data_IF_950825142868
#
_entry.id   IF_950825142868
#
_cell.length_a   1.000
_cell.length_b   1.000
_cell.length_c   1.000
_cell.angle_alpha   90.00
_cell.angle_beta   90.00
_cell.angle_gamma   90.00
#
_symmetry.space_group_name_H-M   'P 1'
#
loop_
_entity.id
_entity.type
_entity.pdbx_description
1 polymer ?
#
# COMPACT_ATOMS: atom_id res chain seq x y z
N UNK A 1 71.67 -67.95 -38.58
CA UNK A 1 72.16 -67.11 -37.24
C UNK A 1 71.50 -65.29 -37.42
N UNK A 2 70.35 -65.00 -37.76
CA UNK A 2 69.64 -63.48 -37.73
C UNK A 2 69.00 -63.67 -36.71
N UNK A 3 67.84 -64.92 -36.66
CA UNK A 3 66.71 -65.09 -35.58
C UNK A 3 66.62 -65.34 -33.90
N UNK A 4 67.79 -65.72 -33.63
CA UNK A 4 68.78 -65.64 -32.15
C UNK A 4 68.12 -64.19 -32.15
N UNK A 5 69.12 -63.20 -32.74
CA UNK A 5 69.35 -62.07 -32.64
C UNK A 5 67.76 -61.16 -31.87
N UNK A 6 66.79 -61.53 -32.70
CA UNK A 6 65.49 -60.47 -32.82
C UNK A 6 64.73 -61.21 -31.57
N UNK A 7 64.90 -62.81 -31.05
CA UNK A 7 64.29 -62.86 -30.00
C UNK A 7 64.97 -62.62 -28.20
N UNK A 8 66.22 -62.09 -28.48
CA UNK A 8 66.91 -61.80 -27.23
C UNK A 8 66.61 -59.93 -26.87
N UNK A 9 66.90 -59.99 -28.36
CA UNK A 9 66.30 -57.94 -27.91
C UNK A 9 65.13 -57.70 -27.66
N UNK A 10 64.07 -58.79 -28.36
CA UNK A 10 62.78 -58.93 -28.19
C UNK A 10 62.59 -58.52 -26.58
N UNK A 11 63.39 -60.27 -25.45
CA UNK A 11 62.97 -60.15 -24.29
C UNK A 11 63.74 -59.31 -23.40
N UNK A 12 65.41 -58.44 -24.39
CA UNK A 12 65.61 -57.20 -23.56
C UNK A 12 64.82 -56.10 -23.62
N UNK A 13 64.23 -55.77 -24.57
CA UNK A 13 63.34 -54.70 -24.33
C UNK A 13 61.98 -55.10 -23.30
N UNK A 14 61.38 -55.95 -23.23
CA UNK A 14 60.29 -56.66 -22.29
C UNK A 14 60.62 -56.36 -21.21
N UNK A 15 61.75 -57.12 -20.84
CA UNK A 15 62.73 -56.79 -19.46
C UNK A 15 62.44 -54.93 -19.12
N UNK A 16 63.07 -54.20 -19.79
CA UNK A 16 63.32 -52.76 -20.07
C UNK A 16 62.11 -52.37 -20.05
N UNK A 17 61.39 -52.85 -20.88
CA UNK A 17 59.98 -52.11 -20.48
C UNK A 17 58.79 -52.62 -18.72
N UNK A 18 59.30 -53.73 -18.77
CA UNK A 18 59.17 -54.14 -17.50
C UNK A 18 59.47 -53.46 -16.17
N UNK A 19 60.48 -53.37 -16.15
CA UNK A 19 61.50 -52.14 -15.11
C UNK A 19 61.08 -50.80 -15.33
N UNK A 20 60.88 -50.61 -16.75
CA UNK A 20 60.89 -49.23 -16.69
C UNK A 20 58.79 -49.04 -16.45
N UNK A 21 57.99 -49.69 -16.53
CA UNK A 21 56.61 -50.13 -16.30
C UNK A 21 56.68 -50.13 -14.92
N UNK A 22 57.62 -51.03 -14.25
CA UNK A 22 57.37 -51.07 -12.10
C UNK A 22 58.16 -49.82 -11.54
N UNK A 23 59.20 -49.48 -11.95
CA UNK A 23 60.21 -49.08 -11.30
C UNK A 23 60.00 -47.76 -11.36
N UNK A 24 59.41 -46.89 -12.70
CA UNK A 24 59.46 -45.67 -12.74
C UNK A 24 57.95 -45.24 -12.55
N UNK A 25 57.32 -45.89 -12.36
CA UNK A 25 56.02 -45.28 -12.38
C UNK A 25 55.46 -44.54 -10.95
N UNK A 26 55.88 -45.21 -10.17
CA UNK A 26 55.66 -44.40 -8.56
C UNK A 26 55.88 -43.46 -9.08
N UNK A 27 57.25 -42.78 -9.69
CA UNK A 27 58.60 -41.67 -9.27
C UNK A 27 57.50 -40.80 -10.74
N UNK A 28 57.37 -41.31 -11.76
CA UNK A 28 56.83 -40.44 -12.64
C UNK A 28 55.10 -40.01 -12.03
N UNK A 29 54.34 -40.54 -11.09
CA UNK A 29 52.83 -40.48 -10.70
C UNK A 29 53.17 -39.42 -9.72
N UNK A 30 54.36 -39.68 -8.73
CA UNK A 30 54.78 -39.23 -7.39
C UNK A 30 55.33 -37.45 -7.82
N UNK A 31 55.51 -36.98 -9.01
CA UNK A 31 56.77 -36.08 -9.30
C UNK A 31 55.49 -34.91 -10.87
N UNK A 32 54.36 -35.91 -11.11
CA UNK A 32 53.58 -35.28 -11.72
C UNK A 32 52.27 -34.77 -11.11
N UNK A 33 52.11 -35.59 -9.58
CA UNK A 33 50.69 -35.05 -8.58
C UNK A 33 51.88 -33.82 -7.90
N UNK A 34 53.04 -33.77 -7.89
CA UNK A 34 53.55 -32.59 -7.05
C UNK A 34 53.28 -31.36 -7.50
N UNK A 35 53.67 -31.47 -9.22
CA UNK A 35 53.44 -30.05 -10.12
C UNK A 35 51.93 -30.09 -10.38
N UNK A 36 51.19 -30.72 -10.82
CA UNK A 36 49.92 -30.71 -10.75
C UNK A 36 49.37 -29.94 -9.54
N UNK A 37 49.67 -30.46 -8.77
CA UNK A 37 49.11 -30.13 -6.98
C UNK A 37 49.36 -28.46 -7.05
N UNK A 38 50.63 -28.42 -7.29
CA UNK A 38 51.25 -27.09 -7.34
C UNK A 38 50.74 -25.56 -8.18
N UNK A 39 50.21 -26.32 -9.50
CA UNK A 39 49.61 -26.00 -10.69
C UNK A 39 48.45 -25.43 -9.80
N UNK A 40 47.60 -26.01 -9.69
CA UNK A 40 46.31 -25.95 -9.11
C UNK A 40 46.12 -25.49 -7.35
N UNK A 41 47.21 -24.77 -6.86
CA UNK A 41 47.61 -24.02 -5.66
C UNK A 41 46.30 -23.36 -5.19
N UNK A 42 45.87 -22.79 -6.52
CA UNK A 42 45.16 -21.35 -6.39
C UNK A 42 43.49 -21.66 -6.38
N UNK A 43 43.12 -23.30 -6.49
CA UNK A 43 41.99 -23.92 -6.73
C UNK A 43 41.63 -24.57 -5.33
N UNK A 44 42.52 -24.69 -4.41
CA UNK A 44 42.61 -25.68 -3.24
C UNK A 44 42.10 -24.64 -2.22
N UNK A 45 41.12 -25.76 -1.15
CA UNK A 45 41.01 -26.85 -0.84
C UNK A 45 39.64 -27.15 -2.21
N UNK A 46 39.15 -26.40 -2.63
CA UNK A 46 38.18 -26.69 -4.11
C UNK A 46 38.04 -27.48 -4.71
N UNK A 47 39.32 -27.98 -5.34
CA UNK A 47 39.74 -29.04 -6.53
C UNK A 47 40.76 -29.80 -5.96
N UNK A 48 41.02 -31.47 -6.30
CA UNK A 48 41.58 -32.08 -5.87
C UNK A 48 41.96 -33.12 -7.21
N UNK A 49 43.23 -33.52 -6.77
CA UNK A 49 43.56 -34.49 -7.84
C UNK A 49 44.02 -35.86 -8.06
N UNK A 50 43.95 -36.62 -8.83
CA UNK A 50 44.62 -38.10 -8.52
C UNK A 50 45.41 -38.62 -10.18
N UNK A 51 46.34 -39.18 -9.90
CA UNK A 51 47.05 -39.21 -10.93
C UNK A 51 47.15 -41.18 -11.23
N UNK A 52 46.94 -41.54 -12.65
CA UNK A 52 47.53 -42.72 -12.77
C UNK A 52 48.43 -42.62 -14.25
N UNK A 53 49.84 -42.98 -14.04
CA UNK A 53 50.69 -43.15 -15.06
C UNK A 53 51.15 -41.53 -15.46
N UNK A 54 50.74 -40.85 -16.22
CA UNK A 54 50.43 -39.86 -16.61
C UNK A 54 48.82 -38.92 -16.85
N UNK A 55 48.21 -39.67 -17.10
CA UNK A 55 47.15 -39.18 -16.77
C UNK A 55 46.12 -38.40 -15.81
N UNK A 56 45.86 -37.02 -15.57
CA UNK A 56 45.83 -36.72 -13.89
C UNK A 56 43.67 -36.58 -14.28
N UNK A 57 43.14 -36.58 -13.34
CA UNK A 57 41.95 -36.57 -12.98
C UNK A 57 41.74 -35.75 -11.92
N UNK A 58 40.84 -34.54 -12.09
CA UNK A 58 40.46 -33.24 -11.60
C UNK A 58 39.15 -33.57 -11.03
N UNK A 59 39.06 -33.41 -9.96
CA UNK A 59 37.54 -33.47 -8.93
C UNK A 59 37.00 -32.05 -8.11
N UNK A 60 36.20 -31.79 -7.92
CA UNK A 60 35.91 -30.97 -6.63
C UNK A 60 35.22 -29.89 -7.06
N UNK A 61 34.74 -28.94 -7.10
CA UNK A 61 34.11 -27.59 -7.41
C UNK A 61 34.27 -26.20 -7.64
N UNK A 62 34.08 -25.41 -8.57
CA UNK A 62 34.36 -24.30 -9.36
C UNK A 62 33.32 -23.45 -9.22
N UNK A 63 33.42 -22.06 -9.10
CA UNK A 63 32.66 -21.13 -8.99
C UNK A 63 32.00 -20.76 -10.78
N UNK A 64 32.83 -21.65 -11.94
CA UNK A 64 32.06 -21.15 -13.11
C UNK A 64 32.64 -21.66 -14.13
N UNK A 65 31.88 -21.86 -15.32
CA UNK A 65 32.28 -22.12 -16.32
C UNK A 65 33.78 -22.07 -16.96
N UNK A 66 34.27 -20.58 -16.71
CA UNK A 66 35.53 -20.09 -16.81
C UNK A 66 36.32 -20.96 -16.33
N UNK A 67 36.17 -20.94 -15.00
CA UNK A 67 37.71 -21.61 -13.77
C UNK A 67 37.33 -23.20 -14.45
N UNK A 68 35.86 -23.81 -14.64
CA UNK A 68 36.20 -24.65 -15.23
C UNK A 68 37.20 -25.51 -16.30
N UNK A 69 37.20 -24.44 -17.29
CA UNK A 69 38.28 -24.53 -18.09
C UNK A 69 39.24 -24.63 -17.91
N UNK A 70 39.57 -23.24 -16.96
CA UNK A 70 41.26 -22.64 -16.96
C UNK A 70 41.65 -23.59 -15.75
N UNK A 71 41.30 -24.76 -15.21
CA UNK A 71 41.79 -25.56 -14.29
C UNK A 71 42.44 -26.70 -14.68
N UNK A 72 41.54 -26.96 -15.93
CA UNK A 72 41.89 -27.98 -16.92
C UNK A 72 42.98 -27.80 -17.85
N UNK A 73 42.97 -26.15 -18.33
CA UNK A 73 44.51 -25.87 -18.90
C UNK A 73 45.49 -25.62 -18.53
N UNK A 74 45.31 -25.90 -17.12
CA UNK A 74 46.44 -25.27 -16.33
C UNK A 74 47.23 -26.41 -15.98
N UNK A 75 46.29 -27.80 -15.89
CA UNK A 75 46.70 -29.28 -15.93
C UNK A 75 47.01 -30.22 -17.21
N UNK A 76 46.89 -29.44 -17.95
CA UNK A 76 47.28 -29.93 -19.65
C UNK A 76 48.62 -29.06 -19.61
N UNK A 77 48.80 -27.92 -19.23
CA UNK A 77 49.63 -26.97 -19.35
C UNK A 77 51.01 -27.83 -18.50
N UNK A 78 51.01 -28.87 -17.40
CA UNK A 78 52.21 -29.09 -16.66
C UNK A 78 52.44 -30.35 -17.38
N UNK A 79 53.83 -30.09 -17.47
CA UNK A 79 55.05 -30.99 -18.11
C UNK A 79 55.16 -32.73 -17.29
N UNK A 80 54.73 -33.38 -18.72
CA UNK A 80 54.49 -34.81 -18.05
C UNK A 80 53.17 -35.11 -17.93
N UNK A 81 52.46 -34.05 -18.07
CA UNK A 81 50.56 -34.97 -18.14
C UNK A 81 50.50 -35.34 -19.56
N UNK A 82 49.59 -36.22 -19.75
CA UNK A 82 49.45 -37.26 -21.03
C UNK A 82 47.92 -36.53 -20.82
N UNK A 83 46.65 -36.70 -20.43
CA UNK A 83 45.65 -36.40 -20.73
C UNK A 83 45.00 -36.15 -19.11
N UNK A 84 44.29 -35.17 -19.85
CA UNK A 84 43.67 -34.51 -18.42
C UNK A 84 41.92 -34.83 -18.34
N UNK A 85 41.65 -35.60 -17.39
CA UNK A 85 39.98 -35.93 -17.39
C UNK A 85 39.29 -35.02 -16.30
N UNK A 86 38.83 -33.79 -16.25
CA UNK A 86 38.29 -33.19 -15.99
C UNK A 86 36.76 -33.49 -15.23
N UNK A 87 36.98 -33.73 -13.93
CA UNK A 87 35.29 -33.70 -13.03
C UNK A 87 34.97 -32.88 -12.63
N UNK A 88 35.44 -31.62 -12.83
CA UNK A 88 35.03 -30.32 -11.74
C UNK A 88 33.71 -30.37 -11.94
N UNK A 89 32.80 -29.85 -11.51
CA UNK A 89 31.42 -29.13 -10.93
C UNK A 89 31.33 -27.71 -10.76
N UNK A 90 31.00 -27.01 -12.04
CA UNK A 90 30.27 -25.52 -11.32
C UNK A 90 29.35 -25.79 -10.17
N UNK A 91 29.80 -24.52 -8.73
CA UNK A 91 28.91 -24.24 -8.06
C UNK A 91 27.50 -23.75 -8.33
N UNK A 92 27.00 -24.38 -8.69
CA UNK A 92 25.51 -23.37 -8.67
C UNK A 92 25.14 -22.29 -7.88
N UNK A 93 25.23 -21.24 -8.13
CA UNK A 93 24.98 -20.09 -6.82
C UNK A 93 23.50 -20.25 -6.66
N UNK A 94 23.51 -20.61 -5.26
CA UNK A 94 21.70 -20.38 -5.00
C UNK A 94 21.39 -19.18 -5.61
N UNK A 95 20.01 -19.49 -6.30
CA UNK A 95 18.93 -18.72 -6.65
C UNK A 95 18.15 -17.76 -5.59
N UNK A 96 18.60 -16.71 -5.40
CA UNK A 96 18.05 -15.82 -4.26
C UNK A 96 16.46 -16.06 -4.91
N UNK A 97 15.65 -16.61 -3.44
CA UNK A 97 14.06 -16.60 -3.59
C UNK A 97 13.41 -14.99 -3.91
N UNK A 98 12.93 -14.68 -4.96
CA UNK A 98 12.21 -13.60 -4.83
C UNK A 98 11.21 -12.89 -3.70
N UNK A 99 11.44 -11.87 -3.17
CA UNK A 99 10.69 -11.02 -2.16
C UNK A 99 9.12 -11.45 -2.52
N UNK A 100 8.75 -11.29 -1.23
CA UNK A 100 7.23 -11.28 -0.91
C UNK A 100 6.65 -9.93 -0.91
N UNK A 101 5.60 -9.90 -2.13
CA UNK A 101 5.15 -8.74 -2.30
C UNK A 101 3.95 -9.45 -2.96
N UNK A 102 2.79 -9.02 -1.78
CA UNK A 102 1.00 -9.17 -1.68
C UNK A 102 0.82 -7.47 -2.44
N UNK A 103 -0.64 -7.68 -2.70
CA UNK A 103 -1.45 -6.35 -2.83
C UNK A 103 -2.45 -7.05 -3.07
N UNK A 104 -3.19 -5.63 -2.41
CA UNK A 104 -4.69 -5.60 -2.82
C UNK A 104 -5.66 -3.71 -2.64
N UNK A 105 -6.51 -4.27 -3.18
CA UNK A 105 -6.79 -3.08 -3.47
C UNK A 105 -8.30 -3.19 -3.35
N UNK A 106 -9.35 -2.53 -2.73
CA UNK A 106 -10.90 -2.14 -2.26
C UNK A 106 -11.18 -1.04 -2.52
N UNK A 107 -12.37 -1.06 -3.57
CA UNK A 107 -13.50 0.15 -4.01
C UNK A 107 -14.52 -0.10 -4.64
N UNK A 108 -15.66 0.28 -4.30
CA UNK A 108 -16.89 0.03 -4.61
C UNK A 108 -17.38 -1.65 -4.63
N UNK A 109 -16.87 -1.84 -3.37
CA UNK A 109 -17.08 -3.29 -2.95
C UNK A 109 -16.81 -4.64 -3.66
N UNK A 110 -15.63 -4.07 -4.54
CA UNK A 110 -14.80 -5.21 -5.44
C UNK A 110 -13.43 -5.31 -4.44
N UNK A 111 -13.38 -6.30 -4.20
CA UNK A 111 -11.95 -6.74 -3.41
C UNK A 111 -10.74 -6.90 -4.51
N UNK A 112 -9.84 -6.63 -5.21
CA UNK A 112 -8.86 -7.55 -6.30
C UNK A 112 -7.79 -7.53 -5.35
N UNK A 113 -7.18 -8.46 -5.39
CA UNK A 113 -5.89 -9.14 -4.93
C UNK A 113 -4.59 -9.62 -5.50
N UNK A 114 -3.23 -9.60 -6.04
CA UNK A 114 -2.18 -9.83 -6.62
C UNK A 114 -1.09 -10.11 -5.77
N UNK A 115 -0.08 -10.70 -6.41
CA UNK A 115 1.20 -10.60 -5.99
C UNK A 115 1.92 -11.92 -5.77
N UNK A 116 2.72 -12.03 -5.47
CA UNK A 116 4.07 -13.20 -5.06
C UNK A 116 3.89 -13.72 -3.27
N UNK A 117 3.38 -14.52 -3.26
CA UNK A 117 3.81 -14.89 -2.17
C UNK A 117 4.54 -16.40 -1.22
N UNK A 118 4.72 -16.76 -0.20
CA UNK A 118 5.40 -17.45 -0.02
C UNK A 118 5.28 -18.96 -0.04
N UNK A 119 4.15 -19.89 0.45
CA UNK A 119 3.53 -20.96 -0.01
C UNK A 119 1.84 -21.41 0.07
N UNK A 120 1.57 -22.32 -0.37
CA UNK A 120 0.24 -22.56 -0.54
C UNK A 120 -0.81 -22.83 0.07
N UNK A 121 -0.03 -22.55 1.65
CA UNK A 121 -0.76 -22.27 2.74
C UNK A 121 -1.22 -20.62 2.90
N UNK A 122 -0.36 -19.92 2.28
CA UNK A 122 -0.78 -18.41 2.42
C UNK A 122 -1.91 -18.07 1.05
N UNK A 123 -1.86 -18.72 -0.22
CA UNK A 123 -2.77 -18.95 -1.30
C UNK A 123 -3.93 -20.02 -0.86
N UNK A 124 -4.01 -20.72 0.18
CA UNK A 124 -5.41 -21.07 0.54
C UNK A 124 -5.74 -20.33 2.02
N UNK A 125 -5.12 -19.60 2.33
CA UNK A 125 -6.04 -18.44 2.99
C UNK A 125 -6.78 -17.71 2.24
N UNK A 126 -5.93 -16.62 1.43
CA UNK A 126 -6.74 -15.88 0.39
C UNK A 126 -7.54 -16.59 -0.48
N UNK A 127 -7.76 -18.13 -0.46
CA UNK A 127 -9.24 -18.74 -0.91
C UNK A 127 -10.11 -18.92 0.22
N UNK A 128 -9.48 -18.35 1.11
CA UNK A 128 -11.15 -18.82 2.06
C UNK A 128 -11.52 -17.58 2.78
N UNK A 129 -10.71 -16.40 2.52
CA UNK A 129 -11.53 -14.77 2.67
C UNK A 129 -12.23 -14.49 2.19
N UNK A 130 -12.75 -15.49 0.83
CA UNK A 130 -14.11 -15.25 0.17
C UNK A 130 -15.40 -16.13 1.73
N UNK A 131 -15.45 -16.42 2.38
CA UNK A 131 -16.12 -17.16 3.09
C UNK A 131 -16.27 -16.15 4.34
N UNK A 132 -15.18 -15.18 4.51
CA UNK A 132 -14.77 -14.30 5.76
C UNK A 132 -15.56 -12.86 5.57
N UNK A 133 -15.90 -12.49 4.25
CA UNK A 133 -16.50 -11.11 3.58
C UNK A 133 -17.63 -11.54 3.58
N UNK A 134 -18.66 -10.19 3.38
CA UNK A 134 -19.81 -9.99 3.34
C UNK A 134 -20.11 -10.71 1.90
N UNK A 135 -21.33 -11.01 1.44
CA UNK A 135 -21.78 -11.68 0.24
C UNK A 135 -21.68 -10.65 -0.51
N UNK A 136 -22.22 -9.58 -0.25
CA UNK A 136 -21.58 -8.36 -1.93
C UNK A 136 -20.60 -7.53 -2.30
N UNK A 137 -19.36 -8.80 -1.63
CA UNK A 137 -18.40 -7.86 -1.79
C UNK A 137 -17.73 -9.15 -3.32
N UNK A 138 -17.62 -8.35 -4.64
CA UNK A 138 -16.95 -8.80 -5.61
C UNK A 138 -15.68 -9.18 -5.45
N UNK A 139 -15.04 -10.36 -5.34
CA UNK A 139 -13.40 -10.83 -5.23
C UNK A 139 -13.06 -11.25 -6.88
N UNK A 140 -12.28 -10.25 -6.87
CA UNK A 140 -11.02 -10.50 -8.15
C UNK A 140 -9.60 -10.78 -7.84
N UNK A 141 -9.31 -12.18 -8.13
CA UNK A 141 -7.93 -12.31 -8.08
C UNK A 141 -7.56 -12.48 -9.08
N UNK A 142 -6.18 -11.25 -9.25
CA UNK A 142 -5.02 -11.21 -10.33
C UNK A 142 -4.60 -12.64 -10.31
N UNK A 143 -2.99 -12.51 -10.63
CA UNK A 143 -2.31 -13.33 -10.45
C UNK A 143 -1.60 -13.52 -9.23
N UNK A 144 -1.87 -14.59 -8.59
CA UNK A 144 -1.07 -14.93 -7.27
C UNK A 144 -0.44 -16.21 -7.23
N UNK A 145 0.78 -15.90 -7.13
CA UNK A 145 2.08 -16.87 -7.56
C UNK A 145 2.39 -17.26 -6.16
N UNK A 146 3.40 -18.80 -5.99
CA UNK A 146 4.10 -18.88 -4.92
C UNK A 146 5.33 -19.13 -5.76
N UNK A 147 6.19 -19.03 -4.26
CA UNK A 147 8.35 -19.07 -4.72
C UNK A 147 8.49 -18.09 -3.65
N UNK A 148 7.82 -17.19 -3.36
CA UNK A 148 8.91 -15.73 -2.34
C UNK A 148 9.54 -16.55 -0.99
N UNK A 149 10.37 -15.47 -0.59
CA UNK A 149 10.83 -16.05 0.82
C UNK A 149 9.67 -15.84 1.56
N UNK A 150 9.82 -16.47 2.90
CA UNK A 150 9.32 -17.07 3.36
C UNK A 150 8.70 -16.11 4.47
N UNK A 151 7.53 -15.54 4.94
CA UNK A 151 7.19 -14.52 6.13
C UNK A 151 6.77 -15.27 7.06
N UNK A 152 6.89 -15.31 8.27
CA UNK A 152 6.83 -15.86 9.75
C UNK A 152 5.09 -15.37 9.68
N UNK A 153 4.46 -16.45 9.78
CA UNK A 153 2.71 -16.32 10.15
C UNK A 153 2.17 -15.76 8.70
N UNK A 154 2.59 -15.60 7.50
CA UNK A 154 2.56 -15.33 6.14
C UNK A 154 0.34 -15.08 5.98
N UNK A 155 0.03 -16.14 6.14
CA UNK A 155 -1.43 -16.11 6.10
C UNK A 155 -2.25 -15.32 6.58
N UNK A 156 -1.27 -14.85 8.63
CA UNK A 156 -2.32 -14.58 9.55
C UNK A 156 -1.78 -12.83 9.30
N UNK A 157 -1.08 -12.64 8.51
CA UNK A 157 -0.39 -11.26 7.98
C UNK A 157 -1.45 -10.59 6.85
N UNK A 158 -2.04 -11.20 6.06
CA UNK A 158 -2.64 -11.45 4.72
C UNK A 158 -3.42 -11.34 5.46
N UNK A 159 -4.55 -12.01 6.46
CA UNK A 159 -5.73 -11.64 6.54
C UNK A 159 -6.13 -10.23 7.48
N UNK A 160 -4.71 -10.38 8.04
CA UNK A 160 -4.86 -8.94 9.28
C UNK A 160 -5.30 -7.89 7.99
N UNK A 161 -4.55 -7.64 6.95
CA UNK A 161 -4.66 -7.01 5.86
C UNK A 161 -5.75 -6.66 5.21
N UNK A 162 -6.18 -7.67 5.23
CA UNK A 162 -7.61 -7.81 4.17
C UNK A 162 -8.87 -7.44 5.35
N UNK A 163 -8.77 -7.82 6.33
CA UNK A 163 -9.92 -7.26 7.37
C UNK A 163 -9.83 -6.15 7.70
N UNK A 164 -8.50 -5.03 8.08
CA UNK A 164 -8.44 -3.75 7.82
C UNK A 164 -8.98 -3.01 6.19
N UNK A 165 -8.43 -3.95 5.50
CA UNK A 165 -8.70 -2.77 4.04
C UNK A 165 -10.29 -2.64 3.52
N UNK A 166 -10.68 -4.09 4.32
CA UNK A 166 -12.56 -4.37 3.77
C UNK A 166 -12.67 -3.41 4.79
N UNK A 167 -12.72 -2.35 5.70
CA UNK A 167 -13.66 -1.73 6.84
C UNK A 167 -13.33 -0.07 6.15
N UNK A 168 -12.73 -0.44 5.04
CA UNK A 168 -12.23 1.21 4.11
C UNK A 168 -13.37 1.16 3.29
N UNK A 169 -13.83 2.64 2.87
CA UNK A 169 -14.95 3.11 1.62
C UNK A 169 -14.04 2.85 0.85
N UNK A 170 -12.57 2.85 0.73
CA UNK A 170 -11.63 2.77 -0.32
C UNK A 170 -10.35 2.97 0.10
N UNK A 171 -9.64 1.72 -0.74
CA UNK A 171 -7.85 1.79 -0.19
C UNK A 171 -7.10 0.66 -0.91
N UNK A 172 -5.83 0.82 -0.55
CA UNK A 172 -4.97 -0.15 -0.82
C UNK A 172 -4.41 -0.76 0.23
N UNK A 173 -3.81 -1.94 0.01
CA UNK A 173 -3.28 -2.76 1.04
C UNK A 173 -1.48 -3.28 0.67
N UNK A 174 -0.38 -2.92 0.93
CA UNK A 174 1.05 -4.05 0.11
C UNK A 174 2.06 -4.39 1.66
N UNK A 175 2.22 -5.26 1.29
CA UNK A 175 2.87 -6.07 2.17
C UNK A 175 3.77 -7.27 1.48
N UNK A 176 5.38 -6.40 2.09
CA UNK A 176 6.43 -7.20 1.11
C UNK A 176 7.06 -7.56 2.51
N UNK A 177 8.30 -8.16 2.12
CA UNK A 177 9.24 -8.41 3.30
C UNK A 177 9.80 -7.82 4.48
N UNK A 178 9.47 -6.09 4.47
CA UNK A 178 9.76 -5.31 5.42
C UNK A 178 8.78 -4.48 5.78
N UNK A 179 7.80 -4.37 4.99
CA UNK A 179 6.52 -3.37 5.72
C UNK A 179 5.41 -3.97 5.51
N UNK A 180 4.49 -3.10 5.75
CA UNK A 180 3.04 -3.74 5.56
C UNK A 180 2.05 -2.22 5.85
N UNK A 181 1.84 -1.68 4.64
CA UNK A 181 1.47 -0.08 4.21
C UNK A 181 -0.41 -0.48 3.58
N UNK A 182 -1.04 -0.28 4.55
CA UNK A 182 -2.60 0.52 4.58
C UNK A 182 -2.79 1.79 4.25
N UNK A 183 -3.16 1.94 2.87
CA UNK A 183 -4.07 3.44 2.73
C UNK A 183 -5.54 3.75 2.50
N UNK A 184 -5.97 4.63 2.93
CA UNK A 184 -7.23 4.78 2.32
C UNK A 184 -7.70 5.95 3.13
N UNK A 185 -9.23 5.53 3.04
CA UNK A 185 -10.33 6.43 3.15
C UNK A 185 -11.82 6.02 3.94
N UNK A 186 -11.59 6.49 5.26
CA UNK A 186 -13.35 5.85 5.87
C UNK A 186 -14.16 6.65 6.66
N UNK A 187 -15.46 6.23 6.01
CA UNK A 187 -16.53 7.34 6.58
C UNK A 187 -16.82 7.56 7.95
N UNK A 188 -15.63 7.40 9.07
CA UNK A 188 -15.78 8.39 10.03
C UNK A 188 -14.09 8.06 11.61
N UNK A 189 -14.17 8.34 11.98
CA UNK A 189 -13.03 8.62 13.01
C UNK A 189 -13.41 7.15 13.93
N UNK A 190 -14.68 6.92 14.40
CA UNK A 190 -15.08 5.64 15.25
C UNK A 190 -14.37 3.99 14.57
N UNK A 191 -14.65 4.24 12.70
CA UNK A 191 -14.05 3.29 11.92
C UNK A 191 -12.36 3.05 11.88
N UNK A 192 -11.74 4.69 11.65
CA UNK A 192 -10.68 4.77 11.62
C UNK A 192 -9.96 4.10 13.20
N UNK A 193 -10.74 4.67 14.04
CA UNK A 193 -10.40 3.98 15.96
C UNK A 193 -10.36 2.81 15.61
N UNK A 194 -11.10 2.19 14.97
CA UNK A 194 -11.63 0.53 14.94
C UNK A 194 -10.14 -0.39 14.20
N UNK A 195 -9.89 0.25 12.86
CA UNK A 195 -8.99 -0.44 12.26
C UNK A 195 -7.24 -0.30 13.00
N UNK A 196 -7.54 1.10 13.42
CA UNK A 196 -6.03 1.42 14.29
C UNK A 196 -5.58 0.31 15.34
N UNK A 197 -7.01 0.14 16.14
CA UNK A 197 -7.24 -0.74 16.82
C UNK A 197 -6.99 -2.32 16.94
N UNK A 198 -7.57 -2.77 15.65
CA UNK A 198 -7.30 -3.88 15.58
C UNK A 198 -5.91 -4.14 14.76
N UNK A 199 -5.34 -3.45 14.03
CA UNK A 199 -3.81 -3.85 13.69
C UNK A 199 -3.50 -3.66 15.21
N UNK A 200 -3.06 -2.38 16.01
CA UNK A 200 -2.13 -2.49 17.18
C UNK A 200 -2.50 -3.97 17.84
N UNK A 201 -3.75 -4.30 18.33
CA UNK A 201 -3.93 -5.85 18.89
C UNK A 201 -3.28 -6.69 18.16
N UNK A 202 -2.88 -6.93 16.57
CA UNK A 202 -2.59 -7.84 15.86
C UNK A 202 -1.07 -7.32 15.31
N UNK A 203 -0.52 -6.46 16.60
CA UNK A 203 0.96 -6.07 16.12
C UNK A 203 2.00 -7.26 16.05
N UNK A 204 1.78 -8.05 17.36
CA UNK A 204 2.83 -9.44 17.12
C UNK A 204 2.57 -10.55 16.19
N UNK A 205 1.59 -10.41 14.92
CA UNK A 205 1.48 -11.20 14.26
C UNK A 205 2.14 -9.90 13.17
N UNK A 206 1.92 -8.91 13.23
CA UNK A 206 2.94 -8.09 11.90
C UNK A 206 4.17 -7.83 12.55
N UNK A 207 4.76 -8.24 13.32
CA UNK A 207 6.50 -8.50 13.43
C UNK A 207 7.31 -9.34 12.44
N UNK A 208 8.22 -8.81 11.97
CA UNK A 208 9.02 -7.67 12.36
C UNK A 208 8.41 -6.85 11.18
N UNK A 209 7.79 -6.44 10.55
CA UNK A 209 7.17 -5.62 9.26
C UNK A 209 7.00 -4.32 10.10
N UNK A 210 7.62 -3.58 9.36
CA UNK A 210 7.15 -1.67 9.31
C UNK A 210 6.01 -1.52 9.17
N UNK A 211 4.96 -1.23 10.05
CA UNK A 211 3.47 -1.33 9.78
C UNK A 211 3.64 0.32 9.38
N UNK A 212 2.87 1.02 8.51
CA UNK A 212 2.19 2.65 8.06
C UNK A 212 0.76 2.26 7.85
N UNK A 213 0.16 3.10 8.27
CA UNK A 213 -0.97 3.34 8.10
C UNK A 213 -1.47 4.41 7.79
N UNK A 214 -1.80 4.89 6.68
CA UNK A 214 -2.19 6.21 5.86
C UNK A 214 -3.87 6.05 6.14
N UNK A 215 -4.73 6.83 6.85
CA UNK A 215 -5.89 6.55 6.88
C UNK A 215 -6.85 7.61 6.82
N UNK A 216 -7.53 8.47 5.90
CA UNK A 216 -7.97 9.74 5.93
C UNK A 216 -9.57 9.69 6.04
N UNK A 217 -10.27 10.31 6.98
CA UNK A 217 -11.94 10.09 7.46
C UNK A 217 -12.52 10.94 5.87
N UNK A 218 -13.33 10.72 5.28
CA UNK A 218 -13.93 11.42 4.59
C UNK A 218 -14.77 12.04 4.99
N UNK A 219 -15.02 13.96 5.20
CA UNK A 219 -15.24 14.58 6.07
C UNK A 219 -16.70 14.38 5.25
N UNK A 220 -17.16 14.02 4.42
CA UNK A 220 -18.61 14.20 3.90
C UNK A 220 -19.25 12.65 4.19
N UNK A 221 -18.61 11.79 5.01
CA UNK A 221 -19.33 10.49 4.98
C UNK A 221 -20.60 10.44 5.18
N UNK A 222 -20.66 11.27 6.71
CA UNK A 222 -21.97 10.69 6.70
C UNK A 222 -23.46 11.55 5.93
N UNK A 223 -22.94 11.92 4.53
CA UNK A 223 -24.30 12.48 3.56
C UNK A 223 -23.88 11.29 2.11
N UNK A 224 -25.21 11.68 1.71
CA UNK A 224 -25.28 10.51 0.33
C UNK A 224 -25.02 11.61 -0.99
N UNK A 225 -24.16 11.50 -2.10
CA UNK A 225 -23.60 12.26 -3.13
C UNK A 225 -24.83 12.76 -3.62
N UNK A 226 -26.17 12.80 -3.67
CA UNK A 226 -27.49 13.26 -3.96
C UNK A 226 -27.37 13.99 -2.82
N UNK A 227 -27.38 14.50 -1.62
CA UNK A 227 -27.69 15.08 -0.64
C UNK A 227 -26.50 16.39 -0.84
N UNK A 228 -25.32 16.00 -1.23
CA UNK A 228 -24.47 17.11 -1.23
C UNK A 228 -24.69 17.73 -2.03
N UNK A 229 -24.99 17.24 -3.57
CA UNK A 229 -25.17 17.88 -4.64
C UNK A 229 -26.44 19.16 -4.27
N UNK A 230 -27.26 18.65 -4.13
CA UNK A 230 -28.85 19.60 -3.40
C UNK A 230 -28.18 20.59 -2.22
N UNK A 231 -27.53 20.20 -1.32
CA UNK A 231 -26.82 20.84 -0.38
C UNK A 231 -26.14 22.03 -1.38
N UNK A 232 -25.04 22.22 -1.99
CA UNK A 232 -24.00 22.60 -2.91
C UNK A 232 -25.40 23.83 -3.30
N UNK A 233 -26.52 23.39 -4.70
CA UNK A 233 -27.30 23.72 -5.10
C UNK A 233 -28.22 24.65 -4.16
N UNK A 234 -28.98 24.57 -3.37
CA UNK A 234 -29.78 25.36 -2.08
C UNK A 234 -28.80 26.65 -1.47
N UNK A 235 -27.66 26.30 -1.16
CA UNK A 235 -26.71 27.30 -0.78
C UNK A 235 -26.34 28.29 -1.78
N UNK A 236 -26.93 28.51 -3.03
CA UNK A 236 -26.36 29.47 -3.72
C UNK A 236 -27.44 30.87 -3.21
N UNK A 237 -28.28 31.05 -2.82
CA UNK A 237 -29.34 31.61 -2.40
C UNK A 237 -30.05 31.54 -1.05
N UNK A 238 -28.86 31.12 -0.49
CA UNK A 238 -28.56 30.77 1.22
C UNK A 238 -29.30 32.34 1.96
N UNK A 239 -29.12 33.58 2.04
CA UNK A 239 -28.83 34.99 2.12
C UNK A 239 -30.01 35.58 1.91
N UNK A 240 -30.42 35.78 3.03
CA UNK A 240 -31.69 36.96 3.06
C UNK A 240 -31.43 38.26 3.41
N UNK A 241 -31.86 39.07 2.74
CA UNK A 241 -30.64 41.05 3.05
C UNK A 241 -32.40 41.40 3.46
N UNK A 242 -32.02 42.67 4.44
CA UNK A 242 -33.44 42.87 5.05
C UNK A 242 -33.08 45.08 4.72
N UNK A 243 -34.37 45.17 4.73
CA UNK A 243 -34.53 46.85 4.68
C UNK A 243 -34.40 47.39 5.89
N UNK A 244 -33.56 48.34 6.30
CA UNK A 244 -33.62 49.16 7.56
C UNK A 244 -35.20 48.97 8.28
N UNK A 245 -34.78 48.45 9.60
CA UNK A 245 -36.07 48.68 10.66
C UNK A 245 -36.69 47.22 10.84
N UNK A 246 -36.85 45.77 9.15
CA UNK A 246 -37.09 45.00 8.89
C UNK A 246 -36.78 44.00 9.30
N UNK A 247 -38.33 42.42 9.46
CA UNK A 247 -37.65 41.55 10.39
C UNK A 247 -38.40 40.71 9.49
N UNK A 248 -39.35 40.81 8.68
CA UNK A 248 -40.21 40.27 8.20
C UNK A 248 -39.43 39.39 6.62
N UNK A 249 -39.85 38.22 6.44
CA UNK A 249 -39.54 37.41 5.02
C UNK A 249 -40.13 37.93 4.00
N UNK A 250 -39.13 38.58 3.38
CA UNK A 250 -39.92 39.26 1.89
C UNK A 250 -40.45 37.88 0.79
N UNK A 251 -41.56 37.93 -0.19
CA UNK A 251 -41.50 36.95 -0.34
C UNK A 251 -40.85 36.61 -1.91
N UNK A 252 -39.62 36.87 -2.41
CA UNK A 252 -38.92 36.75 -3.18
C UNK A 252 -37.96 35.48 -2.40
N UNK A 253 -37.89 35.79 -1.21
CA UNK A 253 -36.92 34.53 -0.56
C UNK A 253 -37.70 33.37 -0.11
N UNK A 254 -39.32 32.98 -0.49
CA UNK A 254 -39.69 32.05 0.08
C UNK A 254 -39.65 30.82 -0.52
N UNK A 255 -39.25 30.92 -1.81
CA UNK A 255 -38.61 29.84 -2.70
C UNK A 255 -37.00 29.26 -2.71
N UNK A 256 -36.52 30.09 -1.99
CA UNK A 256 -34.96 29.62 -1.55
C UNK A 256 -35.72 28.76 -0.17
N UNK A 257 -36.11 29.57 0.93
CA UNK A 257 -36.39 28.40 1.99
C UNK A 257 -37.33 27.60 2.03
N UNK A 258 -38.17 27.47 1.05
CA UNK A 258 -38.84 26.19 0.68
C UNK A 258 -38.08 25.08 -0.13
N UNK A 259 -36.66 25.30 -0.61
CA UNK A 259 -35.91 24.54 -1.59
C UNK A 259 -34.79 24.22 -0.31
N UNK A 260 -33.96 24.87 0.52
CA UNK A 260 -33.66 24.85 1.62
C UNK A 260 -34.66 23.62 2.39
N UNK A 261 -35.24 24.21 3.05
CA UNK A 261 -36.60 22.74 3.81
C UNK A 261 -36.78 21.51 2.90
N UNK A 262 -36.73 21.43 1.98
CA UNK A 262 -37.16 20.43 1.09
C UNK A 262 -35.64 19.64 0.93
N UNK A 263 -34.79 20.12 0.73
CA UNK A 263 -33.60 19.37 0.95
C UNK A 263 -33.18 19.05 1.88
N UNK A 264 -32.98 19.61 3.59
CA UNK A 264 -32.87 18.70 4.54
C UNK A 264 -34.20 17.81 4.55
N UNK A 265 -35.26 17.86 4.41
CA UNK A 265 -36.30 16.59 4.61
C UNK A 265 -36.66 15.64 3.66
N UNK A 266 -36.14 15.97 2.27
CA UNK A 266 -36.12 14.96 1.38
C UNK A 266 -34.74 14.19 0.80
N UNK A 267 -33.97 15.25 0.03
CA UNK A 267 -32.70 13.93 -0.50
C UNK A 267 -31.71 13.75 0.98
N UNK A 268 -31.61 14.99 1.86
CA UNK A 268 -30.59 15.25 2.87
C UNK A 268 -31.12 14.20 4.41
N UNK A 269 -32.46 13.56 4.33
CA UNK A 269 -33.17 13.32 5.50
C UNK A 269 -32.31 12.72 6.41
N UNK A 270 -31.82 12.99 7.55
CA UNK A 270 -31.55 12.19 8.55
C UNK A 270 -29.88 12.40 8.04
N UNK A 271 -29.55 13.05 7.56
CA UNK A 271 -27.92 13.22 6.84
C UNK A 271 -27.79 14.91 7.55
N UNK A 272 -28.66 15.73 7.08
CA UNK A 272 -28.03 17.19 8.20
C UNK A 272 -28.54 17.14 9.43
N UNK A 273 -27.47 17.56 10.60
CA UNK A 273 -27.76 17.48 11.98
C UNK A 273 -28.32 18.35 12.39
N UNK A 274 -27.71 19.56 11.60
CA UNK A 274 -27.65 20.91 11.94
C UNK A 274 -27.86 21.77 10.96
N UNK A 275 -28.77 22.67 11.33
CA UNK A 275 -29.05 24.13 10.37
C UNK A 275 -29.14 25.26 10.89
N UNK A 276 -27.95 26.21 10.55
CA UNK A 276 -27.54 27.43 11.50
C UNK A 276 -28.22 28.63 10.70
N UNK A 277 -28.90 29.08 11.43
CA UNK A 277 -29.19 30.28 11.26
C UNK A 277 -28.32 31.13 11.57
N UNK A 278 -28.05 32.39 11.09
CA UNK A 278 -27.57 33.48 11.59
C UNK A 278 -27.42 34.85 11.15
N UNK A 279 -28.57 35.96 11.89
CA UNK A 279 -28.64 37.12 11.69
C UNK A 279 -27.75 37.95 11.85
N UNK A 280 -27.69 38.98 11.52
CA UNK A 280 -27.11 40.28 11.19
C UNK A 280 -27.54 41.86 11.01
N UNK A 281 -27.18 43.18 11.79
CA UNK A 281 -27.73 43.71 11.72
C UNK A 281 -26.82 44.87 11.26
N UNK A 282 -27.11 46.28 10.70
CA UNK A 282 -25.94 47.58 10.41
C UNK A 282 -25.98 48.07 11.51
N UNK A 283 -24.72 49.16 11.83
CA UNK A 283 -24.52 50.05 13.12
C UNK A 283 -25.41 50.99 13.02
N UNK A 284 -26.25 51.35 12.27
CA UNK A 284 -27.53 52.30 12.10
C UNK A 284 -27.94 52.15 13.69
N UNK A 285 -28.77 51.75 14.01
CA UNK A 285 -28.89 51.83 15.19
C UNK A 285 -28.33 51.52 16.80
N UNK A 286 -29.10 51.62 18.03
CA UNK A 286 -28.55 51.21 19.34
C UNK A 286 -28.04 50.32 19.15
N UNK A 287 -26.43 49.44 20.30
CA UNK A 287 -25.91 47.96 20.21
C UNK A 287 -27.13 47.27 20.21
N UNK A 288 -28.16 47.75 21.85
CA UNK A 288 -28.70 46.80 22.02
C UNK A 288 -30.09 46.25 21.08
N UNK A 289 -30.86 48.11 20.44
CA UNK A 289 -31.89 47.44 19.48
C UNK A 289 -31.10 46.51 18.23
N UNK A 290 -29.63 46.90 17.67
CA UNK A 290 -29.82 46.05 16.73
C UNK A 290 -29.21 44.42 16.83
N UNK A 291 -29.22 44.04 18.29
CA UNK A 291 -29.13 42.97 18.87
C UNK A 291 -30.71 42.43 18.70
N UNK A 292 -31.47 42.51 19.17
CA UNK A 292 -32.74 42.34 19.31
C UNK A 292 -33.45 42.62 17.88
N UNK A 293 -33.15 43.39 16.83
CA UNK A 293 -33.23 43.11 15.43
C UNK A 293 -32.90 42.02 15.01
N UNK A 294 -31.56 41.67 15.34
CA UNK A 294 -30.89 40.76 14.69
C UNK A 294 -31.21 39.45 14.90
N UNK A 295 -31.82 39.33 16.67
CA UNK A 295 -32.46 37.85 16.95
C UNK A 295 -33.75 37.76 16.45
N UNK A 296 -34.43 38.65 16.12
CA UNK A 296 -36.40 39.04 15.76
C UNK A 296 -36.04 38.11 14.08
N UNK A 297 -35.48 39.15 13.51
CA UNK A 297 -34.71 37.86 12.41
C UNK A 297 -34.53 36.09 12.09
N UNK A 298 -33.38 35.95 12.98
CA UNK A 298 -33.16 34.61 13.42
C UNK A 298 -34.04 33.87 13.62
N UNK A 299 -34.83 34.17 14.63
CA UNK A 299 -36.54 33.75 14.91
C UNK A 299 -37.13 33.66 13.87
N UNK A 300 -37.60 34.45 13.06
CA UNK A 300 -38.16 35.01 11.95
C UNK A 300 -38.36 33.29 10.97
N UNK A 301 -36.82 33.34 10.65
CA UNK A 301 -35.97 32.30 9.60
C UNK A 301 -36.52 30.72 10.32
N UNK A 302 -36.44 30.37 11.62
CA UNK A 302 -36.71 29.68 12.18
C UNK A 302 -37.72 29.46 12.19
N UNK A 303 -38.77 30.34 12.75
CA UNK A 303 -40.49 29.66 12.87
C UNK A 303 -40.84 29.10 11.20
N UNK A 304 -39.98 30.03 10.30
CA UNK A 304 -40.65 29.89 8.73
C UNK A 304 -40.07 28.52 8.67
N UNK A 305 -38.59 27.60 8.95
CA UNK A 305 -38.28 26.58 8.44
C UNK A 305 -39.02 25.47 8.94
N UNK A 306 -39.58 25.54 10.12
CA UNK A 306 -40.23 24.93 11.37
C UNK A 306 -41.55 24.42 10.66
N UNK A 307 -42.20 25.82 10.27
CA UNK A 307 -43.61 25.69 9.46
C UNK A 307 -43.48 24.87 7.97
N UNK A 308 -42.51 25.08 7.50
CA UNK A 308 -42.17 24.15 6.53
C UNK A 308 -41.69 22.66 6.35
N UNK A 309 -41.76 22.15 7.92
CA UNK A 309 -41.46 20.86 8.11
C UNK A 309 -40.33 20.41 8.98
N UNK A 310 -39.14 21.51 8.71
CA UNK A 310 -37.75 21.41 9.55
C UNK A 310 -37.46 20.86 10.66
N UNK A 311 -36.96 19.99 11.18
CA UNK A 311 -37.32 19.29 12.85
C UNK A 311 -36.23 20.50 13.48
N UNK A 312 -37.27 21.06 14.22
CA UNK A 312 -36.67 21.92 15.19
C UNK A 312 -35.49 21.75 15.94
N UNK A 313 -35.46 20.80 16.46
CA UNK A 313 -34.03 20.21 17.13
C UNK A 313 -33.01 20.31 16.54
N UNK A 314 -32.43 20.45 15.18
CA UNK A 314 -31.90 20.96 14.68
C UNK A 314 -31.40 22.14 13.82
N UNK A 315 -32.46 22.97 14.13
CA UNK A 315 -32.21 24.34 13.67
C UNK A 315 -32.00 24.90 14.89
N UNK A 316 -30.30 25.78 14.89
CA UNK A 316 -30.05 26.86 15.70
C UNK A 316 -30.07 28.18 14.74
N UNK A 317 -30.67 29.07 16.07
CA UNK A 317 -31.28 30.31 15.41
C UNK A 317 -30.41 31.38 16.33
N UNK A 318 -29.42 32.28 15.90
CA UNK A 318 -29.03 33.45 16.45
C UNK A 318 -28.92 34.74 15.91
N UNK A 319 -28.62 35.65 16.84
CA UNK A 319 -28.53 37.26 16.14
C UNK A 319 -27.25 37.70 16.94
N UNK A 320 -26.38 38.32 15.69
CA UNK A 320 -25.52 38.29 16.11
C UNK A 320 -25.00 40.31 16.40
N UNK A 321 -26.45 41.06 16.37
CA UNK A 321 -26.42 42.18 15.75
C UNK A 321 -25.25 42.94 15.21
N UNK A 322 -24.52 44.13 15.17
CA UNK A 322 -23.67 44.53 14.41
C UNK A 322 -22.37 44.03 14.68
N UNK A 323 -22.08 43.08 15.17
CA UNK A 323 -21.00 42.42 15.69
C UNK A 323 -19.71 42.14 14.26
N UNK A 324 -20.33 41.55 13.34
CA UNK A 324 -19.76 40.27 12.47
C UNK A 324 -20.09 41.09 10.89
N UNK A 325 -19.91 42.74 10.62
CA UNK A 325 -19.93 43.09 9.39
C UNK A 325 -19.17 42.64 8.21
N UNK A 326 -19.74 42.19 7.35
CA UNK A 326 -19.18 41.62 6.05
C UNK A 326 -18.34 43.09 5.40
N UNK A 327 -19.50 43.73 5.18
CA UNK A 327 -19.27 45.38 4.21
C UNK A 327 -18.41 46.23 5.12
N UNK A 328 -18.16 47.46 4.29
CA UNK A 328 -18.04 48.62 5.32
C UNK A 328 -19.84 49.45 5.76
N UNK A 329 -19.53 49.91 6.63
CA UNK A 329 -20.52 50.54 7.99
C UNK A 329 -20.66 51.96 6.96
N UNK A 330 -19.92 52.35 6.43
CA UNK A 330 -19.48 53.65 5.72
C UNK A 330 -20.63 54.04 5.05
N UNK A 331 -21.12 53.13 4.10
CA UNK A 331 -21.19 53.25 2.99
C UNK A 331 -22.61 52.74 2.72
N UNK A 332 -24.08 53.26 2.25
CA UNK A 332 -25.26 53.04 2.08
C UNK A 332 -25.40 51.57 1.43
N UNK A 333 -25.13 50.91 0.55
CA UNK A 333 -24.91 49.63 -0.10
C UNK A 333 -23.87 48.76 0.60
N UNK A 334 -22.81 49.21 1.46
CA UNK A 334 -22.01 48.25 2.85
C UNK A 334 -22.83 47.95 3.72
N UNK A 335 -23.47 48.81 4.35
CA UNK A 335 -24.51 48.77 5.35
C UNK A 335 -25.79 47.54 5.14
N UNK A 336 -26.27 47.90 3.83
CA UNK A 336 -27.38 46.79 3.15
C UNK A 336 -26.70 45.79 2.85
N UNK A 337 -25.27 45.37 2.87
CA UNK A 337 -24.64 43.91 3.09
C UNK A 337 -24.91 43.52 3.98
N UNK A 338 -24.26 44.53 5.20
CA UNK A 338 -24.70 44.06 6.42
C UNK A 338 -26.06 43.63 7.53
N UNK A 339 -26.93 43.81 6.50
CA UNK A 339 -28.54 43.59 7.18
C UNK A 339 -28.96 42.12 6.57
N UNK A 340 -28.27 41.09 7.16
CA UNK A 340 -28.47 39.73 6.82
C UNK A 340 -28.98 38.78 7.40
N UNK A 341 -29.37 37.67 7.08
CA UNK A 341 -29.62 36.79 7.36
C UNK A 341 -28.69 35.59 6.98
N UNK A 342 -28.04 34.41 7.01
CA UNK A 342 -27.68 32.92 6.19
C UNK A 342 -28.06 32.34 6.77
N UNK A 343 -27.84 31.17 5.85
CA UNK A 343 -28.60 30.00 6.51
C UNK A 343 -27.34 28.99 6.17
N UNK A 344 -26.94 28.40 6.98
CA UNK A 344 -25.46 26.84 7.09
C UNK A 344 -26.18 25.76 7.05
N UNK A 345 -25.57 24.84 6.37
CA UNK A 345 -26.17 23.39 6.75
C UNK A 345 -25.02 22.50 7.22
N UNK A 346 -25.42 21.42 8.39
CA UNK A 346 -23.65 21.06 8.65
C UNK A 346 -24.37 19.85 9.47
N UNK A 347 -23.54 18.51 8.64
CA UNK A 347 -23.66 17.42 9.52
C UNK A 347 -22.73 17.33 10.90
N UNK A 348 -22.64 16.41 11.75
CA UNK A 348 -21.64 16.66 13.02
C UNK A 348 -19.95 16.40 12.99
N UNK A 349 -19.78 16.20 11.77
CA UNK A 349 -18.55 16.44 11.67
C UNK A 349 -17.76 17.48 10.30
N UNK A 350 -18.73 18.16 9.85
CA UNK A 350 -18.59 18.98 8.66
C UNK A 350 -19.43 20.01 8.58
N UNK A 351 -19.00 21.80 8.43
CA UNK A 351 -20.08 22.78 7.96
C UNK A 351 -20.28 22.66 6.30
N UNK A 352 -21.56 22.14 6.06
CA UNK A 352 -22.45 22.14 4.57
C UNK A 352 -22.25 23.43 4.02
N UNK A 353 -21.47 24.28 3.47
CA UNK A 353 -21.91 25.92 3.28
C UNK A 353 -20.95 25.19 1.63
N UNK A 354 -21.71 26.37 0.48
CA UNK A 354 -20.55 26.20 -0.57
C UNK A 354 -19.44 27.08 -0.14
N UNK A 355 -18.23 26.05 -0.17
CA UNK A 355 -16.90 27.06 0.14
C UNK A 355 -16.92 27.95 -0.72
N UNK A 356 -16.73 29.74 -0.33
CA UNK A 356 -16.24 30.26 -1.12
C UNK A 356 -14.63 29.94 -0.66
N UNK A 357 -14.18 29.39 -1.13
CA UNK A 357 -12.04 28.99 -1.58
C UNK A 357 -11.50 29.85 -0.24
N UNK A 358 -11.06 29.06 0.87
CA UNK A 358 -9.22 28.68 -0.03
C UNK A 358 -8.73 27.74 0.02
#
# INVERSE_FOLDING_TARGET
MRLLSLAVLSCLLAAVYWVGATVYSERIEQDITERSTSALSPYQPGVSISVDGRDVTIEGEVASSAKKREVKELTDSVWGVRKTQNMVAVKKQPVALPSFDFKADYKNQQLHMSGLVDNADTVAMIDNIHNALPPSTLITKGVVGTGAESLRKSPEKVETGIAALTQLSHGDLGITDEEFILNGVVSNEERRNAIEKLIATRRPVLDPLTVSLNIDVDPYSGITQACREAIVTSMQQNVLNYKVDFYNIESQYTASLNRIASVVNGVCANQVTQVLVESHADVTGGEGYNQGLSERRASTVYDYLVEQGVNPEIITAFGYGEFRPIASNETVEGRALNRRTEIHLSNNNVQLSTNSED
#
